data_IF_712029084778
#
_entry.id   IF_712029084778
#
_cell.length_a   1.000
_cell.length_b   1.000
_cell.length_c   1.000
_cell.angle_alpha   90.00
_cell.angle_beta   90.00
_cell.angle_gamma   90.00
#
_symmetry.space_group_name_H-M   'P 1'
#
loop_
_entity.id
_entity.type
_entity.pdbx_description
1 polymer ?
#
# COMPACT_ATOMS: atom_id res chain seq x y z
N UNK A 1 -0.09 29.63 40.80
CA UNK A 1 -0.21 29.89 38.75
C UNK A 1 1.35 29.51 38.23
N UNK A 2 2.15 30.18 38.51
CA UNK A 2 3.06 30.27 37.34
C UNK A 2 4.42 28.75 37.27
N UNK A 3 4.02 27.96 38.97
CA UNK A 3 4.36 26.86 39.04
C UNK A 3 4.15 25.39 38.61
N UNK A 4 3.08 25.66 38.71
CA UNK A 4 1.83 24.50 37.79
C UNK A 4 1.75 24.67 36.40
N UNK A 5 2.36 25.72 35.53
CA UNK A 5 2.22 26.22 34.33
C UNK A 5 3.45 25.30 34.06
N UNK A 6 4.56 25.93 34.47
CA UNK A 6 6.32 24.92 33.97
C UNK A 6 6.29 23.98 34.12
N UNK A 7 5.46 23.27 35.63
CA UNK A 7 5.47 21.91 35.94
C UNK A 7 4.93 21.02 34.70
N UNK A 8 3.62 21.54 34.58
CA UNK A 8 3.26 21.00 32.98
C UNK A 8 3.67 20.61 31.95
N UNK A 9 4.40 22.16 31.37
CA UNK A 9 4.94 22.05 30.04
C UNK A 9 6.11 20.91 30.61
N UNK A 10 7.07 21.27 31.73
CA UNK A 10 7.98 19.83 32.19
C UNK A 10 7.80 18.43 31.27
N UNK A 11 6.07 18.15 32.30
CA UNK A 11 5.85 16.49 32.29
C UNK A 11 5.26 16.75 30.67
N UNK A 12 4.84 17.49 29.54
CA UNK A 12 4.77 17.48 28.18
C UNK A 12 6.16 17.25 27.59
N UNK A 13 6.95 17.65 28.22
CA UNK A 13 7.96 17.45 27.49
C UNK A 13 8.74 16.15 27.58
N UNK A 14 8.50 15.52 28.65
CA UNK A 14 9.04 14.22 29.10
C UNK A 14 8.01 13.34 28.66
N UNK A 15 6.66 13.46 27.82
CA UNK A 15 5.72 12.86 27.42
C UNK A 15 6.06 12.67 26.14
N UNK A 16 6.37 13.44 25.60
CA UNK A 16 6.41 13.83 24.32
C UNK A 16 7.88 12.75 23.92
N UNK A 17 9.01 12.90 24.65
CA UNK A 17 10.08 12.13 24.54
C UNK A 17 9.65 10.61 24.93
N UNK A 18 8.52 10.06 25.38
CA UNK A 18 8.13 9.02 25.68
C UNK A 18 7.34 8.25 24.35
N UNK A 19 6.57 9.30 23.93
CA UNK A 19 5.63 9.06 22.62
C UNK A 19 7.08 8.88 21.56
N UNK A 20 7.83 9.63 21.95
CA UNK A 20 8.88 9.15 19.93
C UNK A 20 9.80 7.67 20.85
N UNK A 21 10.03 7.76 21.98
CA UNK A 21 10.85 5.88 22.52
C UNK A 21 10.27 4.99 21.58
N UNK A 22 10.80 4.28 20.92
CA UNK A 22 9.92 2.80 20.56
C UNK A 22 10.36 1.97 21.23
N UNK A 23 9.26 0.98 21.95
CA UNK A 23 9.27 0.13 22.94
C UNK A 23 9.98 -1.10 22.01
N UNK A 24 10.96 -1.56 22.96
CA UNK A 24 11.27 -3.10 22.46
C UNK A 24 10.15 -3.96 22.25
N UNK A 25 9.18 -4.07 21.28
CA UNK A 25 8.61 -5.72 21.21
C UNK A 25 9.15 -6.78 21.22
N UNK A 26 10.16 -6.88 21.38
CA UNK A 26 11.21 -8.68 21.33
C UNK A 26 12.44 -8.19 21.90
N UNK A 27 12.63 -9.34 23.50
CA UNK A 27 13.91 -9.60 23.70
C UNK A 27 14.50 -10.72 23.60
N UNK A 28 15.80 -10.85 22.74
CA UNK A 28 16.84 -12.01 22.94
C UNK A 28 16.60 -12.54 24.52
N UNK A 29 16.26 -13.76 24.72
CA UNK A 29 16.37 -14.67 25.97
C UNK A 29 17.26 -16.04 25.86
N UNK A 30 17.74 -16.70 26.78
CA UNK A 30 18.34 -17.74 26.56
C UNK A 30 17.44 -19.00 27.05
N UNK A 31 16.80 -19.82 26.44
CA UNK A 31 15.78 -20.73 26.59
C UNK A 31 16.64 -22.16 26.72
N UNK A 32 16.79 -22.56 28.05
CA UNK A 32 17.06 -24.16 27.71
C UNK A 32 16.24 -25.02 27.04
N UNK A 33 16.79 -25.83 26.24
CA UNK A 33 16.40 -26.86 25.28
C UNK A 33 16.30 -28.09 26.18
N UNK A 34 15.47 -28.97 25.54
CA UNK A 34 15.35 -30.36 26.21
C UNK A 34 16.73 -31.33 26.39
N UNK A 35 17.34 -30.47 25.30
CA UNK A 35 18.63 -31.35 25.18
C UNK A 35 19.90 -30.53 26.26
N UNK A 36 19.94 -29.40 26.87
CA UNK A 36 20.38 -29.37 27.75
C UNK A 36 21.17 -27.79 27.52
N UNK A 37 21.28 -27.94 25.83
CA UNK A 37 21.78 -26.77 25.10
C UNK A 37 21.28 -25.24 25.09
N UNK A 38 21.75 -24.37 25.85
CA UNK A 38 20.69 -22.96 25.85
C UNK A 38 20.86 -22.54 24.19
N UNK A 39 19.66 -22.12 23.88
CA UNK A 39 19.11 -21.90 22.59
C UNK A 39 18.98 -20.30 22.58
N UNK A 40 19.13 -19.24 21.61
CA UNK A 40 18.44 -17.88 21.98
C UNK A 40 17.18 -17.80 21.47
N UNK A 41 16.40 -17.28 21.82
CA UNK A 41 14.81 -17.07 21.50
C UNK A 41 14.39 -15.90 22.08
N UNK A 42 13.33 -15.52 20.49
CA UNK A 42 12.79 -14.10 20.58
C UNK A 42 11.84 -14.25 21.74
N UNK A 43 11.44 -13.48 23.07
CA UNK A 43 10.17 -13.60 23.84
C UNK A 43 9.62 -12.10 23.40
N UNK A 44 8.22 -12.08 22.79
CA UNK A 44 7.33 -11.00 22.82
C UNK A 44 7.19 -10.60 24.03
N UNK A 45 7.77 -8.94 24.17
CA UNK A 45 7.52 -8.30 25.59
C UNK A 45 6.38 -7.29 25.46
N UNK A 46 5.50 -7.69 26.49
CA UNK A 46 4.17 -6.87 26.56
C UNK A 46 4.84 -5.67 26.68
N UNK A 47 3.78 -4.86 25.94
CA UNK A 47 3.83 -3.35 25.64
C UNK A 47 2.69 -2.64 26.40
N UNK A 48 3.06 -1.87 27.73
CA UNK A 48 2.48 -1.50 28.08
C UNK A 48 1.71 -0.19 27.94
N UNK A 49 0.29 0.34 27.72
CA UNK A 49 0.39 1.74 27.25
C UNK A 49 0.99 2.84 27.52
N UNK A 50 1.07 3.92 27.19
CA UNK A 50 1.88 5.12 28.26
C UNK A 50 0.90 5.43 28.43
N UNK A 51 0.92 6.13 29.99
CA UNK A 51 -0.09 6.98 30.56
C UNK A 51 -0.32 8.54 30.41
N UNK A 52 -1.22 9.48 30.36
CA UNK A 52 -1.24 10.74 30.24
C UNK A 52 -0.60 11.05 31.57
N UNK A 53 0.22 12.52 30.92
CA UNK A 53 0.98 12.89 32.26
C UNK A 53 -0.58 13.28 33.32
N UNK A 54 0.45 13.68 34.48
CA UNK A 54 -0.78 13.80 35.99
C UNK A 54 -1.30 15.47 35.51
N UNK A 55 -0.69 16.28 34.98
CA UNK A 55 -1.27 17.61 34.33
C UNK A 55 -2.59 17.20 33.58
N UNK A 56 -2.58 16.62 33.04
CA UNK A 56 -3.69 15.94 32.13
C UNK A 56 -4.93 15.54 32.85
N UNK A 57 -4.84 14.80 33.74
CA UNK A 57 -5.71 14.14 34.52
C UNK A 57 -6.71 15.34 35.16
N UNK A 58 -5.89 16.14 35.81
CA UNK A 58 -6.43 17.23 36.30
C UNK A 58 -7.39 17.98 35.36
N UNK A 59 -6.74 18.54 33.98
CA UNK A 59 -7.89 19.03 32.92
C UNK A 59 -9.11 18.35 32.63
N UNK A 60 -8.98 16.86 32.34
CA UNK A 60 -9.71 15.79 32.25
C UNK A 60 -10.75 15.31 33.60
N UNK A 61 -10.49 15.65 34.92
CA UNK A 61 -11.20 15.35 36.08
C UNK A 61 -12.55 15.84 36.03
N UNK A 62 -12.77 17.48 35.33
CA UNK A 62 -13.97 17.89 35.49
C UNK A 62 -14.94 17.24 34.64
N UNK A 63 -14.40 16.88 33.38
CA UNK A 63 -15.43 15.79 32.09
C UNK A 63 -15.86 14.79 32.90
N UNK A 64 -14.60 13.69 33.03
CA UNK A 64 -14.70 12.41 34.29
C UNK A 64 -15.87 12.73 34.84
N UNK A 65 -16.12 13.74 35.71
CA UNK A 65 -16.68 13.80 37.25
C UNK A 65 -18.02 14.14 36.84
N UNK A 66 -18.61 15.38 35.75
CA UNK A 66 -19.65 15.72 35.65
C UNK A 66 -20.26 16.01 34.20
N UNK A 67 -19.46 14.97 33.46
CA UNK A 67 -20.14 15.48 32.06
C UNK A 67 -20.48 13.83 31.66
N UNK A 68 -20.65 12.84 32.15
CA UNK A 68 -20.52 11.12 32.48
C UNK A 68 -19.60 10.95 31.22
N UNK A 69 -18.73 11.49 31.15
CA UNK A 69 -17.83 10.83 29.92
C UNK A 69 -17.43 9.27 30.56
N UNK A 70 -17.43 8.27 29.87
CA UNK A 70 -16.79 7.33 30.85
C UNK A 70 -15.71 7.07 30.40
N UNK A 71 -14.78 6.80 31.50
CA UNK A 71 -13.45 6.38 32.17
C UNK A 71 -12.74 5.39 30.52
N UNK A 72 -13.19 4.64 30.15
CA UNK A 72 -13.47 3.36 29.49
C UNK A 72 -12.89 3.99 27.73
N UNK A 73 -13.29 5.29 27.38
CA UNK A 73 -13.19 5.95 26.43
C UNK A 73 -11.65 6.38 26.53
N UNK A 74 -11.30 6.66 27.53
CA UNK A 74 -9.99 7.57 27.47
C UNK A 74 -8.69 6.62 26.33
N UNK A 75 -7.73 7.54 25.79
CA UNK A 75 -7.20 7.10 24.49
C UNK A 75 -6.30 6.13 25.37
N UNK A 76 -5.83 4.86 24.94
CA UNK A 76 -4.48 4.26 25.04
C UNK A 76 -4.08 4.40 24.06
N UNK A 77 -2.76 5.20 24.62
CA UNK A 77 -1.61 5.59 24.15
C UNK A 77 -0.89 4.40 23.63
N UNK A 78 -0.49 3.94 22.68
CA UNK A 78 0.58 2.83 22.61
C UNK A 78 1.75 3.54 21.71
N UNK A 79 2.76 3.49 22.46
CA UNK A 79 3.92 3.92 20.93
C UNK A 79 3.98 2.62 20.38
N UNK A 80 4.02 2.59 19.27
CA UNK A 80 4.88 1.94 18.05
C UNK A 80 5.63 2.39 17.24
N UNK A 81 6.74 1.46 16.65
CA UNK A 81 7.52 1.72 16.12
C UNK A 81 6.64 1.62 14.87
N UNK A 82 6.84 3.02 14.16
CA UNK A 82 6.45 3.35 12.94
C UNK A 82 7.41 2.78 12.34
N UNK A 83 7.51 1.85 11.14
CA UNK A 83 8.53 1.53 9.62
C UNK A 83 8.56 3.20 9.03
N UNK A 84 9.47 3.83 9.73
CA UNK A 84 9.77 5.04 8.84
C UNK A 84 10.39 4.70 7.20
N UNK A 85 9.72 4.87 6.37
CA UNK A 85 9.49 4.45 5.23
C UNK A 85 9.11 3.10 4.45
N UNK A 86 8.17 1.85 5.10
CA UNK A 86 7.28 1.17 4.40
C UNK A 86 6.05 1.81 4.27
N UNK A 87 6.43 2.23 2.70
CA UNK A 87 4.42 2.07 2.34
C UNK A 87 3.96 0.64 2.25
N UNK A 88 2.81 0.88 2.95
CA UNK A 88 2.09 -0.67 2.89
C UNK A 88 1.15 -0.49 1.63
N UNK A 89 0.69 -1.37 1.28
CA UNK A 89 -0.36 -1.41 0.28
C UNK A 89 -1.73 -3.00 0.94
N UNK A 90 -2.60 -2.35 1.05
CA UNK A 90 -3.29 -2.99 1.63
C UNK A 90 -4.07 -3.83 0.05
N UNK A 91 -4.37 -4.98 0.64
CA UNK A 91 -5.28 -5.81 -0.63
C UNK A 91 -6.43 -4.78 -0.92
N UNK A 92 -7.21 -4.39 -0.36
CA UNK A 92 -8.22 -3.23 -1.57
C UNK A 92 -7.27 -2.40 -2.02
N UNK A 93 -5.98 -1.92 -1.74
CA UNK A 93 -5.32 -1.19 -3.00
C UNK A 93 -4.67 -1.52 -4.04
N UNK A 94 -4.58 -2.84 -3.30
CA UNK A 94 -4.16 -3.84 -5.08
C UNK A 94 -5.22 -4.04 -5.93
N UNK A 95 -6.69 -4.20 -5.46
CA UNK A 95 -7.99 -4.04 -6.11
C UNK A 95 -8.14 -3.10 -7.12
N UNK A 96 -7.29 -1.98 -6.34
CA UNK A 96 -8.11 -0.43 -6.53
C UNK A 96 -6.73 -0.40 -7.82
N UNK A 97 -5.84 -1.24 -7.73
CA UNK A 97 -4.44 -0.58 -8.25
C UNK A 97 -4.93 -1.78 -10.08
N UNK A 98 -5.51 -2.98 -10.10
CA UNK A 98 -6.37 -3.55 -10.98
C UNK A 98 -6.68 -2.66 -12.18
N UNK A 99 -7.90 -2.09 -10.95
CA UNK A 99 -9.03 -1.63 -11.68
C UNK A 99 -8.78 -0.18 -12.53
N UNK A 100 -7.72 0.31 -11.91
CA UNK A 100 -7.04 1.80 -12.45
C UNK A 100 -5.92 1.14 -13.76
N UNK A 101 -5.27 -0.17 -13.66
CA UNK A 101 -4.56 -0.42 -15.08
C UNK A 101 -5.63 -0.99 -15.87
N UNK A 102 -6.95 -1.49 -15.55
CA UNK A 102 -7.86 -1.97 -16.48
C UNK A 102 -8.66 -0.59 -17.34
N UNK A 103 -8.67 0.76 -16.35
CA UNK A 103 -9.03 1.71 -17.42
C UNK A 103 -8.36 2.72 -17.56
N UNK A 104 -6.97 2.87 -17.17
CA UNK A 104 -6.17 3.39 -17.65
C UNK A 104 -4.80 2.93 -18.12
N UNK A 105 -4.91 1.27 -18.72
CA UNK A 105 -3.46 0.71 -19.11
C UNK A 105 -2.49 0.79 -17.87
N UNK A 106 -1.31 0.02 -18.34
CA UNK A 106 -0.14 0.37 -17.79
C UNK A 106 1.12 1.37 -17.53
N UNK A 107 0.83 2.29 -18.17
CA UNK A 107 1.87 3.40 -18.77
C UNK A 107 1.00 4.80 -17.72
N UNK A 108 -0.30 4.79 -17.24
CA UNK A 108 -0.46 6.11 -16.94
C UNK A 108 -0.87 6.08 -15.66
N UNK A 109 0.02 6.15 -14.82
CA UNK A 109 0.09 6.00 -13.46
C UNK A 109 0.21 7.18 -13.18
N UNK A 110 -0.01 7.97 -13.57
CA UNK A 110 -0.42 10.07 -13.20
C UNK A 110 -2.08 9.60 -13.17
N UNK A 111 -2.72 9.61 -14.12
CA UNK A 111 -3.76 9.22 -13.97
C UNK A 111 -4.54 8.58 -13.15
N UNK A 112 -4.12 7.03 -12.97
CA UNK A 112 -4.35 6.49 -11.82
C UNK A 112 -4.17 6.76 -10.43
N UNK A 113 -3.13 7.34 -10.22
CA UNK A 113 -3.11 8.67 -9.13
C UNK A 113 -3.71 9.54 -8.52
N UNK A 114 -4.21 10.27 -9.65
CA UNK A 114 -4.91 11.75 -9.81
C UNK A 114 -6.43 11.01 -8.89
N UNK A 115 -7.09 10.24 -9.72
CA UNK A 115 -8.15 9.05 -10.30
C UNK A 115 -8.97 8.32 -8.90
N UNK A 116 -7.58 7.44 -8.51
CA UNK A 116 -7.86 6.38 -7.63
C UNK A 116 -7.18 6.27 -6.18
N UNK A 117 -5.80 6.76 -7.00
CA UNK A 117 -4.86 6.52 -5.91
C UNK A 117 -4.21 7.55 -5.07
N UNK A 118 -4.99 9.06 -4.54
CA UNK A 118 -4.14 10.46 -4.04
C UNK A 118 -3.38 10.18 -3.40
N UNK A 119 -3.52 9.62 -2.34
CA UNK A 119 -2.40 9.17 -1.49
C UNK A 119 -1.11 8.18 -1.53
N UNK A 120 -1.14 7.57 -2.97
CA UNK A 120 0.01 7.67 -2.91
C UNK A 120 1.29 7.97 -4.08
N UNK A 121 2.15 8.18 -4.05
CA UNK A 121 2.86 8.67 -5.16
C UNK A 121 3.12 7.92 -6.46
N UNK A 122 3.37 8.53 -7.82
CA UNK A 122 3.26 7.71 -8.82
C UNK A 122 4.39 6.89 -8.90
N UNK A 123 5.79 6.78 -8.12
CA UNK A 123 6.81 5.78 -8.38
C UNK A 123 6.14 4.64 -7.42
N UNK A 124 5.50 4.80 -5.83
CA UNK A 124 5.46 4.03 -5.33
C UNK A 124 3.95 2.86 -6.06
N UNK A 125 3.44 3.64 -7.02
CA UNK A 125 2.21 2.93 -7.42
C UNK A 125 3.26 1.69 -8.78
N UNK A 126 4.12 2.37 -9.58
CA UNK A 126 4.89 1.70 -10.54
C UNK A 126 5.76 0.64 -10.05
N UNK A 127 6.96 0.88 -8.49
CA UNK A 127 6.95 -0.07 -8.02
C UNK A 127 5.89 -1.03 -7.14
N UNK A 128 4.90 -1.08 -6.80
CA UNK A 128 3.89 -1.73 -6.29
C UNK A 128 3.78 -2.76 -7.63
N UNK A 129 2.84 -1.96 -9.16
CA UNK A 129 2.91 -2.84 -10.18
C UNK A 129 4.06 -3.91 -10.77
N UNK A 130 5.51 -3.69 -10.10
CA UNK A 130 6.17 -4.27 -10.91
C UNK A 130 6.82 -5.60 -9.72
N UNK A 131 6.33 -5.07 -8.54
CA UNK A 131 6.46 -6.32 -7.54
C UNK A 131 5.57 -6.87 -7.61
N UNK A 132 4.14 -7.28 -8.01
CA UNK A 132 3.12 -7.91 -8.30
C UNK A 132 3.18 -8.67 -9.32
N UNK A 133 4.00 -8.09 -10.87
CA UNK A 133 4.24 -8.41 -11.92
C UNK A 133 5.17 -9.30 -12.05
N UNK A 134 6.12 -9.56 -10.90
CA UNK A 134 7.17 -9.97 -10.81
C UNK A 134 6.94 -11.53 -10.77
N UNK A 135 8.00 -12.14 -11.36
CA UNK A 135 8.01 -13.77 -11.46
C UNK A 135 8.05 -14.92 -10.26
N UNK A 136 8.73 -13.91 -9.16
CA UNK A 136 8.38 -15.07 -7.80
C UNK A 136 7.20 -14.30 -7.11
N UNK A 137 6.36 -13.83 -7.21
CA UNK A 137 5.12 -12.93 -6.68
C UNK A 137 4.31 -14.11 -6.56
N UNK A 138 3.24 -14.14 -6.17
CA UNK A 138 2.31 -15.53 -6.16
C UNK A 138 1.08 -14.83 -7.27
N UNK A 139 0.30 -16.03 -7.78
CA UNK A 139 -0.88 -15.57 -8.42
C UNK A 139 -1.67 -14.43 -8.05
N UNK A 140 -1.77 -13.48 -8.94
CA UNK A 140 -2.59 -12.17 -8.64
C UNK A 140 -3.76 -11.80 -9.44
N UNK A 141 -4.47 -10.92 -9.83
CA UNK A 141 -4.83 -10.28 -10.41
C UNK A 141 -4.31 -9.55 -11.26
N UNK A 142 -3.43 -8.49 -10.69
CA UNK A 142 -2.28 -7.52 -11.36
C UNK A 142 -1.56 -8.09 -12.49
N UNK A 143 -0.85 -9.63 -11.91
CA UNK A 143 0.05 -10.22 -12.65
C UNK A 143 -0.33 -10.80 -13.49
N UNK A 144 -1.62 -11.53 -13.83
CA UNK A 144 -2.76 -12.24 -14.64
C UNK A 144 -2.81 -11.39 -15.39
N UNK A 145 -3.59 -9.79 -15.47
CA UNK A 145 -3.82 -8.79 -16.17
C UNK A 145 -2.24 -8.78 -16.81
N UNK A 146 -1.07 -7.87 -16.64
CA UNK A 146 -0.09 -7.53 -17.14
C UNK A 146 0.88 -9.25 -18.39
N UNK A 147 0.28 -10.14 -17.33
CA UNK A 147 0.63 -11.64 -18.38
C UNK A 147 0.09 -11.56 -19.78
N UNK A 148 -1.11 -11.37 -19.42
CA UNK A 148 -2.49 -11.40 -20.43
C UNK A 148 -1.79 -10.25 -21.49
N UNK A 149 -1.39 -8.92 -21.70
CA UNK A 149 -0.65 -7.85 -22.27
C UNK A 149 0.46 -8.23 -23.02
N UNK A 150 1.40 -9.18 -22.63
CA UNK A 150 2.10 -9.99 -23.79
C UNK A 150 1.85 -11.32 -24.65
N UNK A 151 0.71 -12.05 -24.00
CA UNK A 151 0.01 -12.56 -25.12
C UNK A 151 0.04 -12.53 -26.42
N UNK A 152 0.72 -13.80 -27.50
CA UNK A 152 0.20 -13.42 -28.73
C UNK A 152 -1.22 -12.95 -28.96
N UNK A 153 -1.20 -12.08 -30.31
CA UNK A 153 -1.80 -11.46 -30.84
C UNK A 153 -2.88 -12.92 -31.09
N UNK A 154 -4.40 -13.25 -30.58
CA UNK A 154 -5.05 -14.18 -30.84
C UNK A 154 -5.71 -13.78 -32.36
N UNK A 155 -6.12 -15.38 -33.04
CA UNK A 155 -6.44 -15.01 -34.09
C UNK A 155 -8.08 -14.41 -34.44
N UNK A 156 -8.70 -14.20 -33.38
CA UNK A 156 -9.39 -13.41 -33.74
C UNK A 156 -9.00 -11.62 -33.42
N UNK A 157 -8.34 -11.39 -32.76
CA UNK A 157 -7.95 -9.91 -32.39
C UNK A 157 -7.26 -9.39 -34.06
N UNK A 158 -6.63 -10.49 -34.52
CA UNK A 158 -5.52 -10.44 -36.04
C UNK A 158 -6.68 -10.40 -36.88
N UNK A 159 -7.78 -10.71 -36.50
CA UNK A 159 -8.48 -10.46 -38.14
C UNK A 159 -9.57 -9.37 -37.83
N UNK A 160 -9.57 -8.73 -36.53
CA UNK A 160 -10.20 -7.42 -36.02
C UNK A 160 -8.97 -6.28 -36.60
N UNK A 161 -7.99 -6.61 -36.49
CA UNK A 161 -7.08 -5.45 -36.43
C UNK A 161 -6.79 -5.40 -38.57
N UNK A 162 -6.68 -6.53 -39.05
CA UNK A 162 -6.99 -7.02 -40.41
C UNK A 162 -8.03 -6.04 -40.89
N UNK A 163 -9.35 -6.46 -40.95
CA UNK A 163 -10.51 -5.49 -41.15
C UNK A 163 -10.81 -4.32 -40.40
N UNK A 164 -10.47 -3.94 -39.53
CA UNK A 164 -10.13 -2.17 -39.40
C UNK A 164 -9.23 -1.62 -39.80
N UNK A 165 -7.83 -2.52 -40.21
CA UNK A 165 -7.12 -1.31 -41.30
C UNK A 165 -7.52 -1.47 -42.69
N UNK A 166 -8.12 -2.56 -42.64
CA UNK A 166 -8.71 -2.28 -44.57
C UNK A 166 -10.01 -1.21 -44.49
N UNK A 167 -10.67 -1.08 -43.25
CA UNK A 167 -11.85 -0.36 -43.80
C UNK A 167 -11.78 1.09 -43.28
N UNK A 168 -11.02 1.38 -41.81
CA UNK A 168 -10.61 2.47 -41.55
C UNK A 168 -8.87 3.29 -41.67
N UNK A 169 -8.32 2.38 -42.39
CA UNK A 169 -6.85 2.81 -42.99
C UNK A 169 -6.17 3.32 -41.85
N UNK A 170 -5.71 4.19 -42.10
CA UNK A 170 -4.33 5.21 -40.98
C UNK A 170 -5.10 5.11 -39.69
N UNK A 171 -6.61 4.99 -40.01
CA UNK A 171 -7.14 6.08 -38.65
C UNK A 171 -7.49 5.34 -37.87
N UNK A 172 -7.55 3.60 -38.35
CA UNK A 172 -7.83 2.50 -37.28
C UNK A 172 -6.58 2.30 -36.38
N UNK A 173 -4.90 2.89 -36.61
CA UNK A 173 -4.10 2.57 -35.48
C UNK A 173 -4.42 3.84 -34.32
N UNK A 174 -5.32 4.98 -34.72
CA UNK A 174 -5.50 5.49 -33.14
C UNK A 174 -7.02 4.90 -32.93
N UNK A 175 -7.82 4.43 -33.09
CA UNK A 175 -8.81 3.95 -32.94
C UNK A 175 -8.82 2.83 -32.32
N UNK A 176 -8.06 1.59 -32.65
CA UNK A 176 -7.73 0.28 -32.54
C UNK A 176 -7.41 0.01 -30.38
N UNK A 177 -6.97 1.22 -29.94
CA UNK A 177 -6.86 1.22 -28.58
C UNK A 177 -8.38 1.01 -28.04
N UNK A 178 -9.28 1.20 -28.45
CA UNK A 178 -10.79 1.08 -28.31
C UNK A 178 -11.53 0.19 -28.55
N UNK A 179 -11.13 -0.54 -29.61
CA UNK A 179 -10.82 -2.46 -29.70
C UNK A 179 -9.97 -3.20 -28.88
N UNK A 180 -8.96 -2.90 -29.22
CA UNK A 180 -8.15 -4.07 -27.72
C UNK A 180 -7.30 -3.10 -27.15
N UNK A 181 -8.49 -3.01 -25.99
CA UNK A 181 -8.73 -1.87 -24.51
C UNK A 181 -7.54 -2.55 -23.89
N UNK A 182 -7.31 -4.22 -24.10
CA UNK A 182 -6.21 -4.84 -22.99
C UNK A 182 -5.29 -5.00 -23.63
N UNK A 183 -4.81 -4.51 -25.01
CA UNK A 183 -3.69 -4.46 -25.41
C UNK A 183 -2.88 -3.30 -25.19
N UNK A 184 -1.29 -3.31 -24.64
CA UNK A 184 -0.91 -2.59 -24.58
C UNK A 184 -0.02 -1.29 -25.99
N UNK A 185 -0.10 -0.10 -26.09
CA UNK A 185 -0.06 0.15 -27.18
C UNK A 185 1.05 0.22 -28.36
N UNK A 186 2.21 -0.59 -27.67
CA UNK A 186 3.36 -1.09 -27.66
C UNK A 186 3.27 -2.27 -28.91
N UNK A 187 2.20 -2.73 -28.33
CA UNK A 187 2.43 -4.49 -29.42
C UNK A 187 1.17 -3.90 -30.69
N UNK A 188 -0.05 -2.97 -30.36
CA UNK A 188 -0.30 -2.41 -31.32
C UNK A 188 0.61 -1.59 -32.50
N UNK A 189 1.16 -0.80 -32.14
CA UNK A 189 2.05 -0.07 -32.94
C UNK A 189 3.13 -1.19 -34.03
N UNK A 190 3.57 -1.66 -33.40
CA UNK A 190 4.70 -2.51 -34.34
C UNK A 190 4.04 -3.40 -35.28
N UNK A 191 2.46 -3.76 -34.61
CA UNK A 191 1.85 -5.20 -35.93
C UNK A 191 1.80 -5.21 -37.05
N UNK A 192 2.12 -6.12 -37.88
CA UNK A 192 2.30 -6.04 -39.31
C UNK A 192 0.87 -7.26 -39.43
N UNK A 193 0.54 -7.36 -40.79
CA UNK A 193 -0.70 -8.29 -40.98
C UNK A 193 -0.06 -9.55 -41.31
N UNK A 194 0.26 -10.85 -41.16
CA UNK A 194 0.91 -12.16 -41.50
C UNK A 194 0.48 -12.52 -43.04
N UNK A 195 1.67 -12.51 -43.36
CA UNK A 195 1.66 -13.14 -44.54
C UNK A 195 0.65 -14.23 -45.17
N UNK A 196 -0.54 -14.13 -46.42
CA UNK A 196 -1.46 -15.10 -45.90
C UNK A 196 -0.82 -16.61 -47.00
N UNK A 197 0.54 -16.43 -47.01
CA UNK A 197 1.12 -17.40 -47.63
C UNK A 197 2.34 -18.46 -47.10
N UNK A 198 1.70 -18.99 -46.13
CA UNK A 198 3.33 -20.11 -45.48
C UNK A 198 2.44 -21.41 -45.03
#
# INVERSE_FOLDING_TARGET
MRVLVEEMKSQMRTFRREIHRVPRSRRRIFVQGDDGVPRLDWMKMKIDPLMLPPAMHFLLQPLLTYSGFRDTLLPRIVAVRKPKNRIHFLESEDTLLFRGLRLFGLEDVASMRVHMMPCKTASQLRNRINNLRARRAPQNPVKEYCLRTITPITLEEEEILRVGTEVFGDEFRQMNQNFLVNRPLLALTHWSPRPQNA
#
